data_IF_715145460184
#
_entry.id   IF_715145460184
#
_cell.length_a   1.000
_cell.length_b   1.000
_cell.length_c   1.000
_cell.angle_alpha   90.00
_cell.angle_beta   90.00
_cell.angle_gamma   90.00
#
_symmetry.space_group_name_H-M   'P 1'
#
loop_
_entity.id
_entity.type
_entity.pdbx_description
1 polymer ?
#
# COMPACT_ATOMS: atom_id res chain seq x y z
N UNK A 1 -16.81 18.00 26.46
CA UNK A 1 -17.31 16.58 26.24
C UNK A 1 -15.77 16.29 25.09
N UNK A 2 -15.01 15.32 26.29
CA UNK A 2 -14.18 14.23 25.26
C UNK A 2 -14.69 13.80 24.24
N UNK A 3 -14.10 14.22 23.35
CA UNK A 3 -14.23 13.34 22.32
C UNK A 3 -13.06 12.26 22.53
N UNK A 4 -13.47 10.77 22.38
CA UNK A 4 -12.60 9.88 22.71
C UNK A 4 -11.57 10.22 21.60
N UNK A 5 -10.32 10.61 21.71
CA UNK A 5 -9.08 11.16 20.64
C UNK A 5 -8.53 9.32 20.06
N UNK A 6 -9.66 8.21 20.35
CA UNK A 6 -9.31 7.18 20.12
C UNK A 6 -9.43 6.98 18.46
N UNK A 7 -8.17 5.97 17.45
CA UNK A 7 -8.12 5.84 16.39
C UNK A 7 -9.58 4.95 15.74
N UNK A 8 -10.73 5.56 14.89
CA UNK A 8 -11.56 4.64 14.28
C UNK A 8 -11.26 3.43 13.79
N UNK A 9 -10.17 3.32 13.41
CA UNK A 9 -9.21 1.75 12.99
C UNK A 9 -9.60 0.73 13.94
N UNK A 10 -9.29 1.08 15.11
CA UNK A 10 -8.70 0.23 15.87
C UNK A 10 -9.21 0.09 17.07
N UNK A 11 -9.34 1.44 17.49
CA UNK A 11 -10.27 2.17 19.12
C UNK A 11 -9.21 1.84 20.59
N UNK A 12 -7.82 1.35 20.46
CA UNK A 12 -6.97 1.25 21.14
C UNK A 12 -6.41 2.03 21.89
N UNK A 13 -5.67 2.89 20.47
CA UNK A 13 -4.79 3.93 20.66
C UNK A 13 -5.03 5.71 20.06
N UNK A 14 -4.41 6.54 20.67
CA UNK A 14 -5.01 7.68 20.07
C UNK A 14 -4.71 7.89 18.61
N UNK A 15 -5.44 8.38 17.92
CA UNK A 15 -5.51 9.27 16.62
C UNK A 15 -4.42 9.91 16.25
N UNK A 16 -4.02 9.61 15.62
CA UNK A 16 -2.53 10.18 14.99
C UNK A 16 -1.97 10.05 13.62
N UNK A 17 -1.64 10.98 12.66
CA UNK A 17 -1.17 10.47 11.41
C UNK A 17 -0.15 9.32 11.81
N UNK A 18 0.90 9.40 12.16
CA UNK A 18 1.57 8.26 12.66
C UNK A 18 1.09 7.08 13.23
N UNK A 19 0.19 6.51 13.82
CA UNK A 19 -1.14 5.69 14.16
C UNK A 19 -1.86 5.17 13.36
N UNK A 20 -2.38 6.14 12.83
CA UNK A 20 -3.45 5.63 11.69
C UNK A 20 -2.99 5.25 10.23
N UNK A 21 -1.66 5.45 10.01
CA UNK A 21 -1.48 5.04 8.84
C UNK A 21 -0.42 3.85 8.87
N UNK A 22 0.02 3.62 9.94
CA UNK A 22 1.65 3.20 10.44
C UNK A 22 1.76 2.63 11.34
N UNK A 23 0.98 2.63 12.40
CA UNK A 23 1.08 2.05 13.97
C UNK A 23 -0.30 1.03 13.60
N UNK A 24 -1.41 1.73 13.31
CA UNK A 24 -2.83 1.27 13.53
C UNK A 24 -2.61 -0.67 13.37
N UNK A 25 -2.69 -1.28 14.40
CA UNK A 25 -3.27 -2.59 14.30
C UNK A 25 -3.80 -3.27 12.69
N UNK A 26 -5.20 -2.46 12.37
CA UNK A 26 -5.95 -2.48 11.29
C UNK A 26 -5.14 -2.07 9.92
N UNK A 27 -4.30 -1.12 10.11
CA UNK A 27 -3.35 -0.06 8.81
C UNK A 27 -2.28 -1.24 8.57
N UNK A 28 -1.84 -1.67 9.82
CA UNK A 28 -0.68 -2.52 9.70
C UNK A 28 -0.33 -3.75 9.21
N UNK A 29 -1.77 -4.64 9.67
CA UNK A 29 -2.17 -5.67 8.94
C UNK A 29 -2.48 -5.45 7.39
N UNK A 30 -2.90 -4.36 7.29
CA UNK A 30 -3.13 -4.13 5.11
C UNK A 30 -1.84 -4.11 4.71
N UNK A 31 -0.87 -3.05 5.30
CA UNK A 31 0.49 -2.96 4.81
C UNK A 31 0.88 -4.39 4.61
N UNK A 32 1.44 -4.99 5.28
CA UNK A 32 1.80 -6.36 5.31
C UNK A 32 0.92 -7.60 4.06
N UNK A 33 -0.45 -7.38 4.02
CA UNK A 33 -0.84 -8.60 2.63
C UNK A 33 -0.58 -7.92 1.50
N UNK A 34 -0.21 -6.23 1.31
CA UNK A 34 0.10 -5.24 0.43
C UNK A 34 1.66 -5.74 0.18
N UNK A 35 2.48 -5.54 0.81
CA UNK A 35 4.06 -5.62 1.05
C UNK A 35 4.44 -7.13 0.53
N UNK A 36 3.79 -8.17 0.87
CA UNK A 36 4.13 -9.67 0.47
C UNK A 36 4.34 -9.45 -1.30
N UNK A 37 3.72 -8.58 -2.23
CA UNK A 37 3.60 -8.15 -3.41
C UNK A 37 5.04 -7.80 -4.23
N UNK A 38 5.55 -6.79 -3.41
CA UNK A 38 6.51 -5.75 -4.19
C UNK A 38 8.12 -6.59 -4.40
N UNK A 39 8.08 -7.80 -3.81
CA UNK A 39 9.47 -8.26 -4.38
C UNK A 39 10.79 -7.35 -3.65
N UNK A 40 10.27 -6.86 -1.99
CA UNK A 40 11.58 -5.94 -1.83
C UNK A 40 11.38 -6.71 -0.25
N UNK A 41 12.23 -7.73 0.22
CA UNK A 41 12.71 -8.20 1.45
C UNK A 41 13.32 -6.88 2.09
N UNK A 42 12.93 -6.92 3.19
CA UNK A 42 13.96 -5.92 3.95
C UNK A 42 13.19 -4.72 4.21
N UNK A 43 11.91 -4.61 3.63
CA UNK A 43 11.12 -3.32 3.83
C UNK A 43 10.97 -3.09 4.97
N UNK A 44 10.85 -2.30 6.20
CA UNK A 44 11.41 -2.00 7.31
C UNK A 44 9.44 -2.03 7.67
N UNK A 45 9.34 -2.98 9.09
CA UNK A 45 7.46 -3.10 9.30
C UNK A 45 6.85 -1.64 9.54
N UNK A 46 7.77 -0.20 9.70
CA UNK A 46 7.56 0.66 10.35
C UNK A 46 7.81 1.69 9.00
N UNK A 47 6.45 2.52 8.56
CA UNK A 47 6.61 3.06 7.66
C UNK A 47 7.33 4.35 7.43
N UNK A 48 7.87 4.90 8.47
CA UNK A 48 8.91 5.90 8.74
C UNK A 48 10.43 5.35 8.34
N UNK A 49 10.42 4.45 8.28
CA UNK A 49 11.50 3.44 7.56
C UNK A 49 11.52 3.22 6.44
N UNK A 50 10.12 2.89 6.05
CA UNK A 50 9.88 2.66 4.64
C UNK A 50 9.68 3.92 3.51
N UNK A 51 9.24 5.28 3.68
CA UNK A 51 9.72 6.58 3.34
C UNK A 51 10.79 6.81 3.51
N UNK A 52 11.26 7.05 4.47
CA UNK A 52 12.58 7.02 4.72
C UNK A 52 13.90 6.11 3.34
N UNK A 53 13.73 4.88 3.73
CA UNK A 53 14.02 4.09 2.57
C UNK A 53 13.84 4.20 1.23
N UNK A 54 12.34 4.77 0.56
CA UNK A 54 11.91 5.01 -0.67
C UNK A 54 12.57 6.33 -0.90
N UNK A 55 12.85 7.29 0.18
CA UNK A 55 13.58 8.08 -0.66
C UNK A 55 14.70 7.96 -0.76
N UNK A 56 15.62 7.09 -0.15
CA UNK A 56 17.17 6.88 -0.37
C UNK A 56 16.71 6.06 -1.15
N UNK A 57 16.76 5.04 -1.61
CA UNK A 57 16.89 3.57 -2.63
C UNK A 57 15.74 3.69 -4.05
N UNK A 58 14.49 4.61 -3.40
CA UNK A 58 13.36 4.66 -4.71
C UNK A 58 13.80 5.70 -5.34
N UNK A 59 14.67 6.45 -6.20
CA UNK A 59 15.07 7.10 -7.15
C UNK A 59 15.56 6.88 -8.50
N UNK A 60 15.80 5.80 -8.68
CA UNK A 60 15.76 5.19 -10.08
C UNK A 60 14.24 4.84 -10.67
N UNK A 61 14.53 5.08 -11.89
CA UNK A 61 13.06 5.00 -12.86
C UNK A 61 12.88 3.81 -13.19
N UNK A 62 13.19 2.70 -12.48
CA UNK A 62 13.04 1.09 -12.70
C UNK A 62 11.56 1.17 -12.40
N UNK A 63 11.06 -0.03 -13.10
CA UNK A 63 8.93 -0.88 -12.51
C UNK A 63 9.38 -0.87 -11.32
N UNK A 64 10.22 -1.21 -10.19
CA UNK A 64 10.42 -1.66 -8.63
C UNK A 64 10.31 -0.59 -8.20
N UNK A 65 10.17 0.76 -8.75
CA UNK A 65 10.74 1.53 -7.82
C UNK A 65 8.85 2.68 -7.88
N UNK A 66 8.53 2.28 -9.64
CA UNK A 66 6.91 2.36 -9.79
C UNK A 66 5.89 1.46 -8.70
N UNK A 67 6.04 0.48 -8.72
CA UNK A 67 5.33 -0.41 -7.57
C UNK A 67 5.39 0.24 -6.35
N UNK A 68 6.37 0.08 -5.64
CA UNK A 68 6.75 0.83 -4.57
C UNK A 68 6.01 1.85 -3.82
N UNK A 69 6.11 3.31 -4.95
CA UNK A 69 5.48 4.35 -4.70
C UNK A 69 4.07 4.37 -4.91
N UNK A 70 3.41 3.53 -6.00
CA UNK A 70 2.24 3.03 -5.72
C UNK A 70 1.09 2.91 -5.00
N UNK A 71 1.90 1.48 -4.54
CA UNK A 71 1.49 0.72 -3.32
C UNK A 71 1.55 1.64 -2.12
N UNK A 72 3.11 2.50 -1.47
CA UNK A 72 2.42 3.41 -0.49
C UNK A 72 1.17 4.54 -0.38
N UNK A 73 1.28 4.79 -2.04
CA UNK A 73 0.21 5.75 -2.41
C UNK A 73 -1.10 5.20 -2.31
N UNK A 74 -1.59 3.97 -2.72
CA UNK A 74 -2.85 3.57 -2.59
C UNK A 74 -2.90 3.09 -1.30
N UNK A 75 -2.27 2.45 -1.01
CA UNK A 75 -2.86 2.03 0.71
C UNK A 75 -2.76 2.88 1.83
N UNK A 76 -2.12 4.24 1.78
CA UNK A 76 -2.62 5.80 2.14
C UNK A 76 -4.17 5.92 2.17
N UNK A 77 -3.71 5.83 0.75
CA UNK A 77 -5.32 6.65 0.31
C UNK A 77 -6.42 5.99 0.59
N UNK A 78 -6.34 4.96 0.24
CA UNK A 78 -7.10 3.65 1.01
C UNK A 78 -7.65 3.63 2.59
N UNK A 79 -6.55 3.87 3.26
CA UNK A 79 -6.60 3.70 4.56
C UNK A 79 -7.46 5.16 5.33
N UNK A 80 -7.09 6.57 4.01
CA UNK A 80 -7.90 7.53 4.43
C UNK A 80 -9.47 7.58 3.92
N UNK A 81 -9.36 6.68 2.90
CA UNK A 81 -11.58 6.06 2.70
C UNK A 81 -11.70 5.71 3.46
N UNK A 82 -10.80 4.06 3.78
CA UNK A 82 -11.45 3.52 4.77
C UNK A 82 -11.74 4.11 6.36
N UNK A 83 -10.74 5.32 6.66
CA UNK A 83 -11.11 6.37 7.76
C UNK A 83 -12.47 7.21 7.66
N UNK A 84 -12.50 7.90 6.73
CA UNK A 84 -13.63 8.85 6.60
C UNK A 84 -15.22 8.22 6.69
N UNK A 85 -14.67 6.75 5.53
CA UNK A 85 -16.20 6.00 6.01
C UNK A 85 -16.50 5.53 6.99
N UNK A 86 -16.04 5.05 7.91
CA UNK A 86 -16.02 4.82 9.20
C UNK A 86 -17.14 6.16 10.17
N UNK A 87 -15.96 7.10 10.27
CA UNK A 87 -16.65 8.31 10.58
C UNK A 87 -17.88 8.70 10.66
N UNK A 88 -18.15 8.82 8.84
CA UNK A 88 -19.29 9.74 8.38
C UNK A 88 -20.16 9.03 7.84
N UNK A 89 -19.94 7.73 7.74
CA UNK A 89 -21.30 6.40 7.58
C UNK A 89 -21.43 5.57 7.74
N UNK A 90 -20.78 5.07 9.06
CA UNK A 90 -21.09 4.29 10.01
C UNK A 90 -20.44 2.55 9.36
N UNK A 91 -19.38 2.82 8.73
CA UNK A 91 -19.61 1.90 7.50
C UNK A 91 -18.11 1.23 7.79
N UNK A 92 -17.89 -0.06 7.80
CA UNK A 92 -16.66 -0.51 8.44
C UNK A 92 -16.06 -1.90 7.70
N UNK A 93 -14.43 -1.43 6.77
CA UNK A 93 -14.44 -3.10 5.75
C UNK A 93 -13.62 -3.57 6.75
N UNK A 94 -13.75 -5.17 6.66
CA UNK A 94 -12.18 -6.12 7.36
C UNK A 94 -11.01 -5.86 6.64
N UNK A 95 -9.98 -6.29 7.27
CA UNK A 95 -8.48 -5.99 6.90
C UNK A 95 -8.78 -7.33 5.35
N UNK A 96 -9.13 -8.03 5.36
CA UNK A 96 -8.88 -9.03 3.89
C UNK A 96 -9.82 -8.12 2.61
N UNK A 97 -10.54 -7.47 2.78
CA UNK A 97 -11.81 -6.33 1.92
C UNK A 97 -10.83 -5.44 1.88
N UNK A 98 -10.35 -4.70 2.54
CA UNK A 98 -9.67 -3.62 2.60
C UNK A 98 -8.15 -4.04 1.98
N UNK A 99 -7.29 -5.07 2.31
CA UNK A 99 -6.01 -5.43 1.09
C UNK A 99 -6.37 -5.36 -0.03
N UNK A 100 -7.63 -6.14 -0.60
CA UNK A 100 -7.73 -6.95 -1.72
C UNK A 100 -8.17 -5.58 -2.53
N UNK A 101 -9.10 -4.43 -2.16
CA UNK A 101 -9.25 -3.17 -2.36
C UNK A 101 -7.84 -2.31 -2.97
N UNK A 102 -7.07 -2.13 -2.23
CA UNK A 102 -5.81 -1.26 -1.82
C UNK A 102 -5.19 -2.13 -2.85
N UNK A 103 -4.76 -3.81 -3.24
CA UNK A 103 -4.26 -4.49 -4.30
C UNK A 103 -4.83 -4.33 -5.79
N UNK A 104 -5.62 -4.38 -5.59
CA UNK A 104 -6.76 -4.32 -6.83
C UNK A 104 -6.55 -2.73 -7.87
N UNK A 105 -6.30 -1.99 -6.89
CA UNK A 105 -6.45 -0.66 -7.13
C UNK A 105 -4.63 -0.29 -7.82
N UNK A 106 -4.10 -1.18 -7.22
CA UNK A 106 -2.39 -1.11 -7.53
C UNK A 106 -2.48 -1.87 -8.61
N UNK A 107 -2.69 -3.01 -8.93
CA UNK A 107 -2.81 -3.65 -10.02
C UNK A 107 -3.53 -2.72 -11.29
N UNK A 108 -4.46 -2.49 -11.20
CA UNK A 108 -5.08 -1.54 -12.41
C UNK A 108 -4.28 -0.44 -12.70
N UNK A 109 -4.01 0.80 -11.72
CA UNK A 109 -2.62 1.15 -11.73
C UNK A 109 -1.53 0.79 -13.02
N UNK A 110 -0.90 -0.25 -12.38
CA UNK A 110 0.47 -1.01 -13.20
C UNK A 110 0.25 -1.58 -14.32
N UNK A 111 -1.40 -2.54 -14.75
CA UNK A 111 -1.55 -2.75 -16.14
C UNK A 111 -1.34 -1.50 -16.96
N UNK A 112 -2.22 -0.14 -16.68
CA UNK A 112 -2.26 0.85 -17.23
C UNK A 112 -0.75 1.46 -17.90
N UNK A 113 0.29 0.57 -17.64
CA UNK A 113 2.20 0.86 -18.04
C UNK A 113 1.74 0.08 -18.86
N UNK A 114 2.89 0.88 -20.08
CA UNK A 114 3.13 0.18 -21.48
C UNK A 114 4.64 0.08 -21.37
N UNK A 115 5.05 -0.59 -22.23
CA UNK A 115 6.68 -1.01 -22.48
C UNK A 115 7.13 -0.87 -21.36
N UNK A 116 7.08 -1.88 -20.33
CA UNK A 116 7.99 -2.04 -19.02
C UNK A 116 9.12 -2.84 -19.48
N UNK A 117 10.28 -2.62 -18.95
CA UNK A 117 11.75 -3.15 -19.78
C UNK A 117 11.35 -4.77 -19.30
N UNK A 118 11.27 -5.67 -20.19
CA UNK A 118 11.22 -7.33 -20.27
C UNK A 118 12.83 -7.92 -19.51
N UNK A 119 12.73 -7.28 -18.39
CA UNK A 119 13.89 -7.85 -17.22
C UNK A 119 13.25 -8.99 -16.27
N UNK A 120 14.19 -10.33 -15.85
CA UNK A 120 13.83 -10.82 -14.65
C UNK A 120 13.25 -10.58 -13.46
N UNK A 121 13.61 -9.45 -12.79
CA UNK A 121 13.14 -8.74 -11.76
C UNK A 121 11.66 -8.02 -12.32
N UNK A 122 11.36 -7.60 -13.64
CA UNK A 122 10.02 -7.22 -13.77
C UNK A 122 9.27 -8.12 -14.28
N UNK A 123 9.52 -9.18 -14.59
CA UNK A 123 8.74 -9.71 -15.44
C UNK A 123 8.98 -10.74 -13.76
N UNK A 124 9.65 -11.40 -13.02
CA UNK A 124 8.84 -11.98 -11.33
C UNK A 124 8.15 -10.93 -10.70
N UNK A 125 7.96 -9.21 -10.70
CA UNK A 125 7.04 -8.32 -10.35
C UNK A 125 5.91 -8.85 -11.23
N UNK A 126 5.69 -8.41 -12.21
CA UNK A 126 4.55 -9.26 -13.35
C UNK A 126 3.98 -10.19 -12.41
N UNK A 127 4.64 -11.23 -12.51
CA UNK A 127 3.65 -12.57 -11.85
C UNK A 127 3.11 -12.19 -10.54
N UNK A 128 3.80 -11.95 -9.48
CA UNK A 128 3.68 -11.66 -7.88
C UNK A 128 2.17 -10.16 -8.16
N UNK A 129 1.89 -9.48 -9.21
CA UNK A 129 0.98 -8.30 -9.73
C UNK A 129 0.23 -8.97 -10.72
N UNK A 130 0.45 -10.18 -10.87
CA UNK A 130 -0.51 -11.28 -11.87
C UNK A 130 -0.73 -10.18 -13.42
N UNK A 131 -0.04 -9.69 -13.37
CA UNK A 131 0.06 -8.24 -14.62
C UNK A 131 -0.07 -8.91 -15.45
N UNK A 132 -0.37 -8.53 -16.74
CA UNK A 132 -0.59 -9.09 -18.28
C UNK A 132 0.61 -9.23 -19.13
N UNK A 133 1.44 -9.89 -19.92
CA UNK A 133 2.63 -10.04 -20.72
C UNK A 133 2.55 -8.54 -21.35
N UNK A 134 1.23 -8.21 -21.95
CA UNK A 134 1.20 -6.63 -22.79
C UNK A 134 1.92 -5.87 -22.61
N UNK A 135 2.14 -5.82 -21.15
CA UNK A 135 2.80 -4.30 -20.20
C UNK A 135 4.30 -4.43 -20.36
N UNK A 136 5.29 -5.52 -21.07
CA UNK A 136 6.68 -5.63 -21.02
C UNK A 136 6.64 -5.97 -22.80
N UNK A 137 7.93 -4.82 -22.64
CA UNK A 137 8.15 -4.21 -24.27
C UNK A 137 8.71 -5.66 -24.76
N UNK A 138 8.85 -6.11 -26.11
CA UNK A 138 9.35 -7.45 -26.76
C UNK A 138 11.17 -7.26 -26.28
#
# INVERSE_FOLDING_TARGET
MHVEDKCVLCNNARETHHHLFFQCPFSSMVWQQVLVRTLAPGIPNTLTNIVDWLVQYGTSKVFQNLVLHSTLAVAVYGIWIERKARVFQGLSKQVDVMSLNVVNSIRDFLCSRRCVKNSTLNRALGDKWRLPDSIFSM
#
